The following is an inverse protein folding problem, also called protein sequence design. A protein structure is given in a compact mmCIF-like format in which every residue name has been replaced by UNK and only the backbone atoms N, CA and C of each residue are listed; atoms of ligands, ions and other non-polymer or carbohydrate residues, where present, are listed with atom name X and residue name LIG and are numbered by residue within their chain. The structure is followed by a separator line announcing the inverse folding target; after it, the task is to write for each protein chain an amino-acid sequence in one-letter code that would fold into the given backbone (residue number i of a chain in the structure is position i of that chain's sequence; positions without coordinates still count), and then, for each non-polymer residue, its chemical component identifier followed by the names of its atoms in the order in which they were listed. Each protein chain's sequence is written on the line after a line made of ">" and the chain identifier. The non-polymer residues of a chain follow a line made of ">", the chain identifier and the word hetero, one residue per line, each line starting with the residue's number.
data_IF_755816233516
#
_entry.id   IF_755816233516
#
_cell.length_a   1.000
_cell.length_b   1.000
_cell.length_c   1.000
_cell.angle_alpha   90.00
_cell.angle_beta   90.00
_cell.angle_gamma   90.00
#
_symmetry.space_group_name_H-M   'P 1'
#
loop_
_entity.id
_entity.type
_entity.pdbx_description
1 polymer ?
#
# COMPACT_ATOMS: atom_id res chain seq x y z
N UNK A 1 9.68 18.51 51.70
CA UNK A 1 9.48 19.18 53.01
C UNK A 1 7.43 18.65 53.41
N UNK A 2 7.07 18.76 54.73
CA UNK A 2 5.79 18.36 55.11
C UNK A 2 5.54 16.83 55.29
N UNK A 3 4.99 16.41 56.28
CA UNK A 3 4.78 16.73 57.58
C UNK A 3 4.51 15.27 58.19
N UNK A 4 5.17 15.06 59.27
CA UNK A 4 4.81 14.54 60.44
C UNK A 4 3.33 14.65 61.06
N UNK A 5 2.44 13.89 61.44
CA UNK A 5 1.87 14.41 62.71
C UNK A 5 2.13 13.62 64.19
N UNK A 6 2.29 14.25 65.24
CA UNK A 6 2.74 13.70 66.70
C UNK A 6 1.19 14.21 66.96
N UNK A 7 0.63 13.20 67.79
CA UNK A 7 -0.78 13.04 68.93
C UNK A 7 0.28 12.11 69.81
N UNK A 8 0.83 12.71 70.97
CA UNK A 8 0.51 13.63 72.04
C UNK A 8 -0.86 12.22 72.90
N UNK A 9 -0.17 12.60 74.28
CA UNK A 9 -0.04 11.59 75.64
C UNK A 9 -1.57 12.16 76.06
N UNK A 10 -2.66 11.45 76.52
CA UNK A 10 -3.48 11.67 77.49
C UNK A 10 -3.23 10.85 79.02
N UNK A 11 -2.96 11.32 79.63
CA UNK A 11 -2.52 10.91 80.86
C UNK A 11 -4.36 10.48 81.69
N UNK A 12 -4.72 9.71 81.81
CA UNK A 12 -6.01 9.65 83.11
C UNK A 12 -5.55 8.90 84.40
N UNK A 13 -5.31 9.76 85.16
CA UNK A 13 -5.16 9.13 86.93
C UNK A 13 -6.64 8.88 87.17
N UNK A 14 -6.88 8.17 87.98
CA UNK A 14 -7.76 7.74 88.44
C UNK A 14 -7.79 7.28 90.01
N UNK A 15 -8.13 8.31 90.68
CA UNK A 15 -8.12 8.27 92.00
C UNK A 15 -9.50 7.67 93.01
N UNK A 16 -9.46 6.58 93.75
CA UNK A 16 -10.75 6.87 95.05
C UNK A 16 -9.99 5.17 95.43
N UNK A 17 -10.45 5.07 96.78
CA UNK A 17 -10.01 5.52 98.22
C UNK A 17 -9.56 4.41 99.18
N UNK A 18 -9.25 4.88 100.40
CA UNK A 18 -8.85 4.08 101.27
C UNK A 18 -10.01 4.86 102.21
N UNK A 19 -10.69 3.56 102.67
CA UNK A 19 -11.44 3.36 104.06
C UNK A 19 -10.66 2.56 104.79
N UNK A 20 -10.27 3.13 105.86
CA UNK A 20 -10.35 2.01 107.13
C UNK A 20 -11.83 3.20 107.84
N UNK A 21 -12.18 2.07 108.61
CA UNK A 21 -13.03 2.79 109.70
C UNK A 21 -13.54 1.26 110.93
N UNK A 22 -12.40 2.03 112.02
CA UNK A 22 -12.65 1.62 113.34
C UNK A 22 -13.20 0.19 114.02
N UNK A 23 -12.74 0.17 114.77
CA UNK A 23 -13.52 -1.43 115.51
C UNK A 23 -14.51 -1.03 116.60
N UNK A 24 -14.98 -1.94 117.57
CA UNK A 24 -15.96 -2.00 118.74
C UNK A 24 -15.63 -3.07 119.27
N UNK A 25 -15.07 -2.26 120.56
CA UNK A 25 -14.36 -2.97 121.95
C UNK A 25 -15.58 -3.04 122.32
N UNK A 26 -16.12 -4.46 123.45
CA UNK A 26 -17.12 -4.27 124.62
C UNK A 26 -16.69 -5.15 125.38
N UNK A 27 -15.96 -4.42 126.28
CA UNK A 27 -15.94 -5.40 127.76
C UNK A 27 -17.15 -4.97 128.95
N UNK A 28 -18.02 -5.89 129.24
CA UNK A 28 -18.47 -5.34 130.20
C UNK A 28 -18.22 -6.69 131.38
N UNK A 29 -17.54 -6.48 132.46
CA UNK A 29 -17.56 -7.06 133.71
C UNK A 29 -18.90 -6.70 134.40
N UNK A 30 -19.40 -7.17 135.10
CA UNK A 30 -20.24 -6.88 136.18
C UNK A 30 -20.10 -7.94 137.20
N UNK A 31 -19.29 -7.65 138.19
CA UNK A 31 -19.29 -8.14 139.60
C UNK A 31 -20.61 -7.84 140.25
N UNK A 32 -21.33 -8.41 140.70
CA UNK A 32 -21.91 -8.00 141.89
C UNK A 32 -21.68 -9.01 143.24
N UNK A 33 -21.03 -8.02 143.88
CA UNK A 33 -21.15 -8.30 145.51
C UNK A 33 -22.16 -7.52 146.04
N UNK A 34 -23.04 -7.58 147.22
CA UNK A 34 -23.95 -7.27 148.39
C UNK A 34 -24.07 -8.00 149.44
N UNK A 35 -23.28 -7.73 150.66
CA UNK A 35 -22.94 -8.87 151.82
C UNK A 35 -23.83 -8.32 152.55
N UNK A 36 -23.77 -9.11 153.99
CA UNK A 36 -24.02 -9.66 155.27
C UNK A 36 -25.41 -8.42 155.76
N UNK A 37 -26.47 -9.34 156.32
CA UNK A 37 -26.59 -8.62 157.88
C UNK A 37 -27.30 -9.95 158.64
N UNK A 38 -27.13 -10.20 159.79
CA UNK A 38 -28.05 -11.22 160.63
C UNK A 38 -29.52 -10.40 160.97
N UNK A 39 -30.52 -10.88 161.10
CA UNK A 39 -31.39 -11.08 162.65
C UNK A 39 -32.27 -12.00 162.34
N UNK A 40 -32.79 -13.42 162.98
CA UNK A 40 -34.23 -13.84 163.17
C UNK A 40 -35.13 -12.96 164.12
N UNK A 41 -36.48 -13.61 164.05
CA UNK A 41 -37.38 -14.48 163.74
C UNK A 41 -38.46 -14.39 162.39
N UNK A 42 -39.09 -15.08 162.07
CA UNK A 42 -40.58 -15.56 162.09
C UNK A 42 -40.83 -15.39 160.36
N UNK A 43 -41.56 -15.91 160.05
CA UNK A 43 -42.62 -16.87 159.06
C UNK A 43 -42.43 -16.23 157.25
N UNK A 44 -43.32 -17.25 156.88
CA UNK A 44 -43.11 -17.76 155.49
C UNK A 44 -44.70 -17.29 154.20
N UNK A 45 -44.34 -16.78 153.14
CA UNK A 45 -45.13 -16.90 152.42
C UNK A 45 -45.47 -15.35 151.18
N UNK A 46 -44.16 -14.76 150.38
CA UNK A 46 -44.75 -13.76 149.53
C UNK A 46 -43.52 -13.60 148.55
N UNK A 47 -42.72 -14.77 148.50
CA UNK A 47 -41.72 -14.94 147.22
C UNK A 47 -42.28 -15.23 146.01
N UNK A 48 -43.27 -15.72 145.89
CA UNK A 48 -44.11 -16.11 144.11
C UNK A 48 -44.21 -15.67 143.39
N UNK A 49 -45.15 -14.23 143.86
CA UNK A 49 -45.74 -13.20 142.90
C UNK A 49 -44.42 -12.55 141.83
N UNK A 50 -42.97 -12.33 142.23
CA UNK A 50 -42.01 -12.03 141.48
C UNK A 50 -41.39 -12.78 140.09
N UNK A 51 -41.64 -14.50 140.85
CA UNK A 51 -41.04 -15.27 139.77
C UNK A 51 -41.97 -15.74 138.52
N UNK A 52 -43.49 -15.54 138.53
CA UNK A 52 -44.01 -16.24 137.62
C UNK A 52 -43.91 -14.50 135.91
N UNK A 53 -43.52 -13.04 136.61
CA UNK A 53 -43.26 -12.24 135.22
C UNK A 53 -41.49 -12.43 134.93
N UNK A 54 -40.96 -12.46 135.91
CA UNK A 54 -39.62 -13.00 135.67
C UNK A 54 -39.23 -14.23 134.60
N UNK A 55 -40.39 -15.49 134.62
CA UNK A 55 -40.07 -16.72 133.82
C UNK A 55 -40.65 -16.17 132.43
N UNK A 56 -41.47 -15.32 132.26
CA UNK A 56 -42.16 -15.51 130.91
C UNK A 56 -41.02 -14.44 130.15
N UNK A 57 -40.25 -13.23 130.80
CA UNK A 57 -39.14 -12.37 130.23
C UNK A 57 -38.16 -13.15 129.96
N UNK A 58 -37.85 -14.15 130.71
CA UNK A 58 -36.38 -15.17 130.30
C UNK A 58 -37.10 -15.62 128.89
N UNK A 59 -38.14 -16.25 129.09
CA UNK A 59 -38.74 -17.62 128.07
C UNK A 59 -38.89 -17.00 126.65
N UNK A 60 -39.01 -15.16 126.79
CA UNK A 60 -38.96 -14.61 125.48
C UNK A 60 -37.89 -14.15 125.00
N UNK A 61 -37.02 -14.01 126.04
CA UNK A 61 -35.51 -13.17 125.63
C UNK A 61 -34.82 -14.58 125.11
N UNK A 62 -34.85 -15.42 125.61
CA UNK A 62 -34.70 -17.13 125.11
C UNK A 62 -34.98 -17.11 123.38
N UNK A 63 -36.22 -16.80 123.33
CA UNK A 63 -36.50 -17.38 122.07
C UNK A 63 -36.20 -16.20 121.17
N UNK A 64 -35.85 -15.01 121.54
CA UNK A 64 -35.52 -14.06 120.54
C UNK A 64 -34.10 -13.96 120.53
N UNK A 65 -33.02 -14.58 121.49
CA UNK A 65 -32.23 -15.18 121.32
C UNK A 65 -31.92 -16.32 120.22
N UNK A 66 -32.69 -17.56 120.34
CA UNK A 66 -32.43 -18.41 119.16
C UNK A 66 -33.12 -17.79 117.63
N UNK A 67 -34.22 -16.87 117.86
CA UNK A 67 -34.43 -16.23 116.36
C UNK A 67 -32.97 -15.63 115.84
N UNK A 68 -32.73 -14.53 116.96
CA UNK A 68 -31.28 -14.15 116.38
C UNK A 68 -30.14 -15.04 116.39
N UNK A 69 -30.12 -15.83 116.84
CA UNK A 69 -29.03 -17.29 116.55
C UNK A 69 -29.32 -17.76 114.76
N UNK A 70 -30.59 -17.92 114.62
CA UNK A 70 -31.03 -18.77 113.37
C UNK A 70 -30.98 -17.62 112.35
N UNK A 71 -31.59 -16.46 112.34
CA UNK A 71 -30.76 -15.15 111.69
C UNK A 71 -29.73 -15.11 111.34
N UNK A 72 -28.45 -14.98 112.27
CA UNK A 72 -27.02 -14.82 111.84
C UNK A 72 -27.06 -16.34 110.98
N UNK A 73 -27.17 -17.07 111.40
CA UNK A 73 -26.67 -18.42 110.67
C UNK A 73 -27.32 -18.54 109.34
N UNK A 74 -28.27 -17.58 109.06
CA UNK A 74 -28.94 -17.43 107.59
C UNK A 74 -28.35 -16.57 106.60
N UNK A 75 -27.90 -15.20 107.18
CA UNK A 75 -27.02 -14.45 107.14
C UNK A 75 -25.56 -14.57 107.13
N UNK A 76 -25.07 -15.39 107.42
CA UNK A 76 -23.45 -16.19 107.33
C UNK A 76 -23.63 -16.72 106.05
N UNK A 77 -24.06 -17.68 105.73
CA UNK A 77 -24.71 -18.84 104.50
C UNK A 77 -25.05 -17.70 103.37
N UNK A 78 -25.92 -16.65 103.91
CA UNK A 78 -26.12 -16.07 102.52
C UNK A 78 -24.73 -15.06 102.35
N UNK A 79 -23.70 -14.78 102.76
CA UNK A 79 -23.09 -13.94 102.95
C UNK A 79 -22.12 -14.81 102.08
N UNK A 80 -21.90 -15.99 102.69
CA UNK A 80 -20.99 -16.92 102.30
C UNK A 80 -21.27 -17.33 100.47
N UNK A 81 -22.60 -17.53 100.09
CA UNK A 81 -22.98 -17.89 99.07
C UNK A 81 -23.15 -16.23 98.07
N UNK A 82 -23.06 -14.75 98.30
CA UNK A 82 -22.55 -14.18 98.04
C UNK A 82 -21.49 -13.72 97.28
N UNK A 83 -20.20 -14.45 98.91
CA UNK A 83 -19.24 -14.01 98.38
C UNK A 83 -18.19 -15.40 97.45
N UNK A 84 -19.20 -16.70 97.12
CA UNK A 84 -18.58 -17.32 96.21
C UNK A 84 -19.47 -16.89 94.58
N UNK A 85 -20.32 -16.44 94.60
CA UNK A 85 -21.03 -15.58 93.36
C UNK A 85 -20.38 -14.66 93.13
N UNK A 86 -19.68 -13.74 93.95
CA UNK A 86 -18.68 -12.62 93.54
C UNK A 86 -17.25 -13.40 92.47
N UNK A 87 -16.96 -14.62 93.67
CA UNK A 87 -15.76 -15.04 92.89
C UNK A 87 -15.48 -15.72 92.10
N UNK A 88 -17.28 -16.31 91.62
CA UNK A 88 -17.26 -16.86 90.26
C UNK A 88 -17.50 -16.06 89.26
N UNK A 89 -18.22 -14.89 89.73
CA UNK A 89 -18.45 -13.25 88.71
C UNK A 89 -16.82 -12.74 88.10
N UNK A 90 -16.08 -12.76 89.16
CA UNK A 90 -14.71 -12.37 89.10
C UNK A 90 -13.32 -13.19 88.19
N UNK A 91 -14.27 -14.81 88.09
CA UNK A 91 -13.51 -15.40 87.44
C UNK A 91 -14.18 -15.65 85.79
N UNK A 92 -15.01 -15.45 85.93
CA UNK A 92 -15.66 -15.09 84.55
C UNK A 92 -15.44 -13.86 83.75
N UNK A 93 -15.20 -12.66 84.34
CA UNK A 93 -14.54 -11.52 84.22
C UNK A 93 -13.14 -11.76 83.56
N UNK A 94 -12.50 -12.65 84.55
CA UNK A 94 -11.28 -12.44 83.93
C UNK A 94 -10.80 -13.44 82.52
N UNK A 95 -11.81 -14.21 82.63
CA UNK A 95 -12.11 -15.19 81.10
C UNK A 95 -12.28 -14.65 80.29
N UNK A 96 -13.57 -13.57 80.18
CA UNK A 96 -13.89 -13.23 79.04
C UNK A 96 -13.04 -11.68 78.32
N UNK A 97 -12.18 -11.19 79.41
CA UNK A 97 -11.34 -10.52 79.42
C UNK A 97 -10.13 -11.08 78.13
N UNK A 98 -9.71 -12.50 78.70
CA UNK A 98 -8.36 -12.93 78.16
C UNK A 98 -9.46 -13.38 76.63
N UNK A 99 -10.29 -14.04 76.82
CA UNK A 99 -10.89 -14.46 75.32
C UNK A 99 -10.95 -12.91 74.54
N UNK A 100 -11.39 -11.83 74.68
CA UNK A 100 -11.44 -11.04 73.92
C UNK A 100 -10.27 -10.58 73.36
N UNK A 101 -9.32 -10.58 74.46
CA UNK A 101 -7.79 -9.90 74.27
C UNK A 101 -7.54 -10.72 72.73
N UNK A 102 -7.33 -11.94 73.06
CA UNK A 102 -7.10 -12.96 72.36
C UNK A 102 -8.24 -13.18 71.17
N UNK A 103 -9.36 -13.28 70.88
CA UNK A 103 -10.22 -12.90 69.91
C UNK A 103 -9.66 -11.43 69.01
N UNK A 104 -9.42 -10.38 69.39
CA UNK A 104 -8.98 -9.21 68.85
C UNK A 104 -7.58 -9.73 68.41
N UNK A 105 -6.60 -9.94 69.22
CA UNK A 105 -5.33 -9.87 68.99
C UNK A 105 -5.19 -11.52 67.42
N UNK A 106 -6.17 -12.27 67.57
CA UNK A 106 -6.45 -13.39 66.14
C UNK A 106 -6.79 -12.69 65.15
N UNK A 107 -7.16 -11.61 65.64
CA UNK A 107 -8.48 -11.03 64.14
C UNK A 107 -7.55 -9.86 63.92
N UNK A 108 -6.65 -9.01 64.59
CA UNK A 108 -5.69 -8.08 64.16
C UNK A 108 -4.61 -9.00 63.24
N UNK A 109 -4.00 -9.76 63.60
CA UNK A 109 -3.01 -10.84 62.91
C UNK A 109 -3.28 -11.35 61.75
N UNK A 110 -4.20 -11.69 61.58
CA UNK A 110 -5.22 -12.19 60.21
C UNK A 110 -5.49 -10.97 59.42
N UNK A 111 -5.97 -9.90 59.92
CA UNK A 111 -5.97 -8.87 59.15
C UNK A 111 -4.76 -8.04 58.78
N UNK A 112 -3.61 -8.61 59.14
CA UNK A 112 -2.18 -7.77 59.01
C UNK A 112 -1.83 -8.87 57.97
N UNK A 113 -2.01 -10.09 57.99
CA UNK A 113 -1.31 -11.40 56.58
C UNK A 113 -2.29 -11.19 55.62
N UNK A 114 -3.71 -10.89 55.40
CA UNK A 114 -3.75 -10.23 54.31
C UNK A 114 -3.59 -8.88 53.72
N UNK A 115 -3.74 -8.06 54.78
CA UNK A 115 -2.65 -6.63 54.22
C UNK A 115 -1.63 -6.81 52.98
N UNK A 116 -0.22 -7.65 54.21
CA UNK A 116 0.55 -8.06 53.54
C UNK A 116 0.74 -9.00 52.01
N UNK A 117 -0.37 -9.74 52.17
CA UNK A 117 -0.42 -10.38 50.89
C UNK A 117 -0.99 -9.53 49.78
N UNK A 118 -2.14 -8.59 50.16
CA UNK A 118 -2.46 -7.97 49.29
C UNK A 118 -1.79 -6.85 48.54
N UNK A 119 -0.68 -6.61 49.76
CA UNK A 119 0.53 -5.19 49.59
C UNK A 119 1.81 -5.94 48.47
N UNK A 120 2.00 -7.47 48.65
CA UNK A 120 3.17 -7.94 47.86
C UNK A 120 2.42 -8.38 46.18
N UNK A 121 1.02 -8.75 46.45
CA UNK A 121 0.25 -8.98 45.08
C UNK A 121 0.33 -7.37 44.13
N UNK A 122 0.02 -6.34 44.72
CA UNK A 122 -0.11 -5.38 43.98
C UNK A 122 0.90 -4.74 43.69
N UNK A 123 2.38 -4.94 44.66
CA UNK A 123 3.92 -4.52 44.00
C UNK A 123 4.13 -5.71 43.00
N UNK A 124 4.16 -6.70 42.81
CA UNK A 124 3.88 -7.87 41.78
C UNK A 124 3.66 -7.16 40.45
N UNK A 125 2.55 -7.20 40.92
CA UNK A 125 1.53 -6.66 39.71
C UNK A 125 2.09 -4.93 38.87
N UNK A 126 2.24 -4.10 39.81
CA UNK A 126 3.13 -2.80 39.24
C UNK A 126 4.56 -3.33 38.82
N UNK A 127 5.66 -4.22 39.10
CA UNK A 127 6.43 -4.49 38.07
C UNK A 127 6.33 -5.03 37.34
N UNK A 128 5.11 -5.77 36.96
CA UNK A 128 4.66 -6.38 35.89
C UNK A 128 4.33 -5.38 34.50
N UNK A 129 3.43 -4.34 35.11
CA UNK A 129 3.22 -3.21 34.61
C UNK A 129 4.47 -2.34 34.31
N UNK A 130 5.43 -1.99 35.15
CA UNK A 130 6.78 -1.44 34.38
C UNK A 130 7.12 -1.93 33.27
N UNK A 131 7.24 -3.26 33.05
CA UNK A 131 7.65 -4.27 31.94
C UNK A 131 6.84 -3.57 31.12
N UNK A 132 6.00 -4.07 31.13
CA UNK A 132 4.79 -3.58 30.27
C UNK A 132 5.11 -2.86 29.08
N UNK A 133 5.34 -1.85 30.14
CA UNK A 133 5.20 -0.05 29.58
C UNK A 133 6.48 -0.28 29.03
N UNK A 134 7.54 -0.94 29.00
CA UNK A 134 8.47 -0.84 28.51
C UNK A 134 8.36 -1.70 27.07
N UNK A 135 8.20 -2.52 27.30
CA UNK A 135 7.84 -3.53 26.11
C UNK A 135 7.01 -2.80 25.04
N UNK A 136 5.87 -2.31 25.36
CA UNK A 136 5.32 -1.34 23.90
C UNK A 136 6.13 -0.01 23.71
N UNK A 137 6.78 0.36 24.47
CA UNK A 137 7.83 1.85 24.08
C UNK A 137 9.12 0.97 22.64
N UNK A 138 9.48 -0.45 23.38
CA UNK A 138 10.67 -0.73 22.57
C UNK A 138 9.62 -1.06 21.12
N UNK A 139 8.36 -1.84 21.09
CA UNK A 139 7.81 -2.23 19.84
C UNK A 139 6.93 -0.84 19.45
N UNK A 140 6.86 -0.13 19.98
CA UNK A 140 6.57 1.30 19.25
C UNK A 140 7.40 1.76 18.42
N UNK A 141 8.88 1.86 18.86
CA UNK A 141 10.19 2.01 18.51
C UNK A 141 10.66 1.22 17.03
N UNK A 142 10.02 0.00 16.69
CA UNK A 142 10.12 -1.20 15.97
C UNK A 142 9.40 -0.49 15.04
N UNK A 143 7.89 -0.21 15.31
CA UNK A 143 6.63 0.17 14.29
C UNK A 143 7.04 1.45 13.46
N UNK A 144 7.54 2.49 14.36
CA UNK A 144 8.05 3.50 13.94
C UNK A 144 9.18 3.79 13.02
N UNK A 145 10.43 2.63 13.03
CA UNK A 145 11.01 2.24 12.08
C UNK A 145 11.23 1.69 10.90
N UNK A 146 9.72 0.60 11.07
CA UNK A 146 9.47 0.04 9.62
C UNK A 146 8.63 0.72 9.24
N UNK A 147 8.00 1.72 9.63
CA UNK A 147 6.77 2.65 8.99
C UNK A 147 7.99 3.89 7.88
N UNK A 148 9.25 4.07 8.21
CA UNK A 148 10.09 4.68 7.80
C UNK A 148 10.87 4.02 7.00
N UNK A 149 11.01 2.61 6.81
CA UNK A 149 11.62 1.57 5.72
C UNK A 149 10.64 1.58 4.81
N UNK A 150 9.22 1.19 5.26
CA UNK A 150 8.51 1.32 3.94
C UNK A 150 8.16 2.53 3.04
N UNK A 151 8.26 3.97 4.15
CA UNK A 151 8.14 5.05 3.08
C UNK A 151 9.27 5.17 1.97
N UNK A 152 10.84 4.64 2.78
CA UNK A 152 11.38 4.81 1.99
C UNK A 152 11.69 3.69 0.53
N UNK A 153 11.47 2.39 0.93
CA UNK A 153 10.91 1.64 -0.26
C UNK A 153 9.82 2.39 -1.56
N UNK A 154 8.56 2.66 -0.80
CA UNK A 154 8.01 3.47 -1.83
C UNK A 154 8.58 4.65 -2.49
N UNK A 155 9.07 5.41 -1.70
CA UNK A 155 10.41 6.88 -2.76
C UNK A 155 11.03 5.98 -3.77
N UNK A 156 11.63 4.65 -3.51
CA UNK A 156 12.32 3.95 -4.06
C UNK A 156 11.97 3.50 -5.98
N UNK A 157 10.11 2.79 -5.49
CA UNK A 157 9.48 2.20 -6.47
C UNK A 157 8.99 3.02 -7.19
N UNK A 158 9.06 4.77 -6.27
CA UNK A 158 8.27 5.53 -7.72
C UNK A 158 9.43 6.06 -8.80
N UNK A 159 10.88 6.26 -7.78
CA UNK A 159 11.90 6.43 -8.92
C UNK A 159 12.27 5.44 -9.65
N UNK A 160 12.24 4.29 -9.50
CA UNK A 160 12.17 2.60 -10.37
C UNK A 160 10.82 3.08 -11.72
N UNK A 161 10.22 3.31 -11.22
CA UNK A 161 9.06 3.93 -12.37
C UNK A 161 9.16 4.92 -13.20
N UNK A 162 9.63 6.20 -12.80
CA UNK A 162 10.42 7.39 -13.84
C UNK A 162 11.35 7.06 -14.24
N UNK A 163 12.29 5.77 -14.07
CA UNK A 163 13.79 5.23 -15.14
C UNK A 163 12.36 4.41 -16.11
N UNK A 164 11.96 3.41 -15.76
CA UNK A 164 10.78 2.47 -16.61
C UNK A 164 10.33 3.49 -17.55
N UNK A 165 9.44 4.79 -17.08
CA UNK A 165 8.63 5.18 -18.06
C UNK A 165 10.42 5.87 -19.05
N UNK A 166 10.78 6.60 -19.00
CA UNK A 166 12.02 7.33 -19.65
C UNK A 166 12.46 6.15 -20.42
N UNK A 167 13.07 5.06 -20.17
CA UNK A 167 13.29 3.88 -21.17
C UNK A 167 12.04 3.38 -21.91
N UNK A 168 10.79 3.16 -21.69
CA UNK A 168 9.54 3.01 -22.52
C UNK A 168 10.08 4.51 -23.46
N UNK A 169 10.12 5.39 -23.19
CA UNK A 169 10.07 6.48 -24.31
C UNK A 169 11.07 6.58 -25.28
N UNK A 170 12.85 6.20 -24.65
CA UNK A 170 13.48 5.70 -25.63
C UNK A 170 13.20 4.68 -26.58
N UNK A 171 12.53 3.44 -26.12
CA UNK A 171 12.54 2.40 -27.27
C UNK A 171 11.20 3.17 -28.08
N UNK A 172 10.18 3.97 -27.51
CA UNK A 172 9.15 4.17 -28.67
C UNK A 172 10.46 5.26 -29.53
N UNK A 173 11.08 5.65 -29.50
CA UNK A 173 11.88 6.74 -30.33
C UNK A 173 12.67 6.08 -31.04
N UNK A 174 13.14 4.94 -30.72
CA UNK A 174 13.98 4.06 -31.40
C UNK A 174 13.33 3.00 -32.06
N UNK A 175 11.98 2.19 -31.88
CA UNK A 175 10.95 2.04 -32.80
C UNK A 175 10.81 2.69 -33.86
N UNK A 176 10.52 3.98 -33.77
CA UNK A 176 10.20 5.19 -34.84
C UNK A 176 11.07 5.08 -35.76
N UNK A 177 12.50 5.25 -35.51
CA UNK A 177 13.75 5.79 -35.34
C UNK A 177 13.82 4.41 -36.57
N UNK A 178 14.06 3.07 -36.66
CA UNK A 178 14.11 1.70 -37.19
C UNK A 178 12.46 1.61 -37.88
N UNK A 179 11.54 2.10 -37.43
CA UNK A 179 10.62 1.96 -38.53
C UNK A 179 10.46 3.00 -39.69
N UNK A 180 11.26 4.33 -39.44
CA UNK A 180 11.85 5.13 -40.43
C UNK A 180 13.54 4.41 -41.11
N UNK A 181 13.80 3.68 -40.91
CA UNK A 181 15.19 3.39 -40.85
C UNK A 181 14.60 1.76 -42.07
N UNK A 182 13.85 1.18 -41.62
CA UNK A 182 13.50 0.36 -42.66
C UNK A 182 13.46 0.79 -43.85
N UNK A 183 13.93 0.53 -44.98
CA UNK A 183 13.51 1.42 -46.25
C UNK A 183 12.41 0.87 -46.72
N UNK A 184 11.07 2.31 -46.53
CA UNK A 184 9.99 1.89 -46.77
C UNK A 184 9.48 1.42 -48.06
N UNK A 185 8.53 0.43 -48.06
CA UNK A 185 8.17 -0.10 -49.60
C UNK A 185 8.37 1.17 -51.43
N UNK A 186 7.83 2.05 -50.59
CA UNK A 186 8.34 3.34 -51.16
C UNK A 186 9.85 3.01 -52.38
N UNK A 187 10.77 2.63 -51.48
CA UNK A 187 12.46 2.73 -52.40
C UNK A 187 12.30 1.48 -53.24
N UNK A 188 11.97 0.23 -52.60
CA UNK A 188 11.58 -1.06 -53.42
C UNK A 188 10.87 -1.11 -54.13
N UNK A 189 9.46 0.01 -54.51
CA UNK A 189 8.57 0.40 -55.08
C UNK A 189 9.49 1.04 -56.28
N UNK A 190 9.90 1.99 -56.01
CA UNK A 190 10.81 3.13 -56.82
C UNK A 190 11.88 2.36 -57.64
N UNK A 191 12.44 1.20 -57.43
CA UNK A 191 13.62 0.88 -58.21
C UNK A 191 12.55 -0.36 -59.12
N UNK A 192 11.39 -0.81 -58.56
CA UNK A 192 10.59 -1.85 -59.29
C UNK A 192 10.00 -0.79 -60.27
N UNK A 193 9.64 0.57 -60.50
CA UNK A 193 8.79 1.10 -61.06
C UNK A 193 10.04 2.05 -62.01
N UNK A 194 11.29 1.78 -61.80
CA UNK A 194 12.29 2.58 -62.85
C UNK A 194 12.58 1.18 -63.31
N UNK A 195 12.53 0.24 -63.16
CA UNK A 195 13.10 -1.23 -64.08
C UNK A 195 11.84 -1.00 -65.21
N UNK A 196 10.53 -1.21 -64.80
CA UNK A 196 9.60 -1.51 -65.45
C UNK A 196 9.70 -0.01 -66.80
N UNK A 197 9.63 1.28 -66.28
CA UNK A 197 9.81 2.47 -67.19
C UNK A 197 11.17 2.22 -68.00
N UNK A 198 12.53 1.68 -67.92
CA UNK A 198 13.38 1.26 -68.58
C UNK A 198 13.23 0.54 -69.44
N UNK A 199 12.60 -0.57 -69.17
CA UNK A 199 12.27 -1.83 -70.11
C UNK A 199 11.32 -0.89 -71.08
N UNK A 200 10.29 -0.28 -70.87
CA UNK A 200 9.31 0.44 -71.86
C UNK A 200 10.13 0.80 -72.75
N UNK A 201 10.93 1.96 -72.51
CA UNK A 201 11.43 3.01 -73.55
C UNK A 201 12.53 2.48 -73.91
N UNK A 202 13.51 1.25 -73.43
CA UNK A 202 13.74 0.43 -74.41
C UNK A 202 13.60 -0.26 -75.56
N UNK A 203 12.37 -0.98 -74.95
CA UNK A 203 11.35 -1.24 -75.94
C UNK A 203 10.72 -0.24 -77.54
N UNK A 204 10.54 1.07 -76.79
CA UNK A 204 10.18 1.76 -77.56
C UNK A 204 11.39 2.40 -78.47
N UNK A 205 12.49 2.64 -78.06
CA UNK A 205 13.74 2.80 -78.98
C UNK A 205 14.35 1.45 -79.78
N UNK A 206 13.90 0.17 -79.74
CA UNK A 206 14.47 -0.71 -80.36
C UNK A 206 13.12 -0.97 -81.86
N UNK A 207 11.99 -0.38 -81.26
CA UNK A 207 11.18 -0.01 -82.21
C UNK A 207 11.29 1.23 -83.20
N UNK A 208 11.66 2.06 -83.11
CA UNK A 208 11.94 3.35 -83.31
C UNK A 208 13.48 3.40 -84.79
N UNK A 209 14.28 2.67 -83.88
CA UNK A 209 15.32 1.94 -84.73
C UNK A 209 14.59 1.07 -86.10
N UNK A 210 13.90 0.44 -85.99
CA UNK A 210 13.29 -0.61 -86.55
C UNK A 210 12.40 0.27 -87.97
N UNK A 211 12.23 1.17 -87.27
CA UNK A 211 11.40 2.06 -88.32
C UNK A 211 11.98 3.06 -89.05
N UNK A 212 13.67 3.87 -89.00
CA UNK A 212 14.92 4.33 -89.31
C UNK A 212 15.25 3.33 -90.35
N UNK A 213 15.15 1.97 -89.93
CA UNK A 213 16.21 1.18 -90.96
C UNK A 213 15.30 0.90 -92.19
N UNK A 214 13.76 0.73 -92.21
CA UNK A 214 12.90 0.21 -92.85
C UNK A 214 12.64 1.39 -93.98
N UNK A 215 12.67 2.85 -93.14
CA UNK A 215 12.49 3.80 -94.21
C UNK A 215 13.79 4.09 -94.84
N UNK A 216 14.80 4.10 -94.41
CA UNK A 216 16.25 4.28 -95.18
C UNK A 216 15.92 3.38 -96.48
N UNK A 217 15.86 2.14 -96.61
CA UNK A 217 15.27 0.99 -97.29
C UNK A 217 14.69 1.51 -97.99
N UNK A 218 13.31 2.41 -98.22
CA UNK A 218 12.34 2.45 -99.03
C UNK A 218 12.80 4.04 -99.30
N UNK A 219 13.69 4.70 -98.76
CA UNK A 219 14.30 5.90 -99.76
C UNK A 219 15.22 5.30 -100.59
N UNK A 220 15.93 4.41 -100.27
CA UNK A 220 17.18 3.77 -101.26
C UNK A 220 16.67 3.42 -102.31
N UNK A 221 15.02 2.49 -102.30
CA UNK A 221 14.52 2.05 -103.27
C UNK A 221 13.63 3.04 -103.66
N UNK A 222 13.23 4.40 -103.56
CA UNK A 222 12.60 5.42 -104.36
C UNK A 222 13.53 6.33 -104.89
N UNK A 223 14.74 6.46 -104.37
CA UNK A 223 15.61 6.93 -105.72
C UNK A 223 16.40 6.24 -106.51
N UNK A 224 16.15 4.90 -106.56
CA UNK A 224 16.31 4.04 -107.28
C UNK A 224 15.19 4.20 -108.69
N UNK A 225 13.40 4.37 -108.09
CA UNK A 225 12.77 4.50 -108.94
C UNK A 225 12.90 5.68 -109.56
N UNK A 226 13.31 6.51 -108.83
CA UNK A 226 13.61 8.43 -109.27
C UNK A 226 14.50 8.35 -110.87
N UNK A 227 15.74 7.50 -110.30
CA UNK A 227 16.75 7.49 -111.48
C UNK A 227 16.53 6.71 -112.43
N UNK A 228 15.39 5.71 -112.26
CA UNK A 228 15.15 5.11 -113.40
C UNK A 228 13.74 6.12 -114.03
N UNK A 229 13.13 6.40 -113.81
CA UNK A 229 11.97 7.29 -114.38
C UNK A 229 12.84 8.39 -115.03
N UNK A 230 13.63 9.43 -114.60
CA UNK A 230 14.86 10.13 -115.01
C UNK A 230 15.28 9.73 -116.30
N UNK A 231 15.95 8.43 -116.45
CA UNK A 231 16.64 8.29 -117.79
C UNK A 231 15.57 7.77 -118.71
N UNK A 232 14.58 7.51 -118.32
CA UNK A 232 13.62 7.12 -119.34
C UNK A 232 13.09 8.11 -119.97
N UNK A 233 12.81 9.20 -119.02
CA UNK A 233 12.44 10.04 -119.48
C UNK A 233 13.28 11.20 -120.78
N UNK A 234 14.57 10.95 -120.20
CA UNK A 234 16.17 11.62 -121.33
C UNK A 234 15.96 10.75 -122.43
N UNK A 235 15.92 9.53 -122.11
CA UNK A 235 16.05 8.63 -123.62
C UNK A 235 14.35 8.71 -124.33
N UNK A 236 13.64 9.01 -123.88
CA UNK A 236 12.43 9.46 -124.50
C UNK A 236 12.45 10.59 -125.55
N UNK A 237 13.18 11.91 -124.44
CA UNK A 237 13.45 13.07 -125.22
C UNK A 237 14.26 12.73 -126.16
N UNK A 238 15.76 12.21 -126.07
CA UNK A 238 16.25 11.96 -127.40
C UNK A 238 15.67 11.47 -128.50
N UNK A 239 14.98 10.22 -128.39
CA UNK A 239 14.21 9.76 -129.54
C UNK A 239 12.99 10.73 -130.21
N UNK A 240 12.33 11.57 -129.06
CA UNK A 240 11.45 12.74 -129.80
C UNK A 240 11.96 13.52 -130.87
N UNK A 241 13.33 14.11 -130.19
CA UNK A 241 14.29 15.02 -130.76
C UNK A 241 14.48 14.75 -132.25
N UNK A 242 15.07 12.93 -131.99
CA UNK A 242 15.72 11.85 -133.38
C UNK A 242 14.33 12.18 -134.53
N UNK A 243 12.91 11.82 -134.23
CA UNK A 243 11.79 11.87 -134.61
C UNK A 243 11.49 13.15 -135.78
N UNK A 244 11.43 14.51 -134.73
CA UNK A 244 11.68 15.58 -135.57
C UNK A 244 12.37 16.43 -136.31
N UNK A 245 13.95 15.47 -135.69
CA UNK A 245 14.74 15.97 -137.64
C UNK A 245 14.74 14.79 -138.16
N UNK A 246 14.11 13.39 -138.38
CA UNK A 246 13.44 13.42 -139.83
C UNK A 246 12.12 13.48 -140.47
N UNK A 247 12.46 14.30 -141.87
CA UNK A 247 11.71 15.03 -142.53
C UNK A 247 10.29 13.91 -143.11
N UNK A 248 10.36 12.92 -142.66
CA UNK A 248 9.99 12.05 -143.77
C UNK A 248 9.04 11.07 -142.13
N UNK A 249 9.37 11.35 -141.05
CA UNK A 249 8.59 10.59 -140.09
C UNK A 249 6.76 11.19 -140.22
N UNK A 250 6.21 10.30 -140.22
CA UNK A 250 4.53 10.63 -139.68
C UNK A 250 4.34 11.35 -138.76
N UNK A 251 3.76 12.76 -138.78
CA UNK A 251 2.83 13.51 -137.72
C UNK A 251 2.20 12.73 -136.23
N UNK A 252 1.97 11.14 -136.59
CA UNK A 252 0.89 10.49 -135.73
C UNK A 252 1.90 9.86 -134.68
N UNK A 253 3.32 9.47 -135.28
CA UNK A 253 4.10 9.10 -134.28
C UNK A 253 4.73 10.06 -133.52
N UNK A 254 4.96 11.16 -134.28
CA UNK A 254 5.24 12.67 -133.34
C UNK A 254 4.53 12.92 -131.63
N UNK A 255 2.90 12.93 -132.30
CA UNK A 255 2.05 13.14 -131.27
C UNK A 255 2.47 11.98 -130.09
N UNK A 256 1.96 10.66 -130.88
CA UNK A 256 2.11 9.48 -129.58
C UNK A 256 3.38 9.49 -129.14
N UNK A 257 4.90 9.98 -129.81
CA UNK A 257 6.08 10.07 -128.48
C UNK A 257 6.09 10.96 -127.82
N UNK A 258 5.27 12.32 -127.98
CA UNK A 258 5.13 13.39 -127.23
C UNK A 258 3.94 13.63 -126.23
N UNK A 259 3.20 12.56 -125.89
CA UNK A 259 2.31 12.10 -125.08
C UNK A 259 2.97 10.83 -124.33
N UNK A 260 3.48 10.23 -124.76
CA UNK A 260 4.62 9.25 -123.75
C UNK A 260 5.77 9.72 -123.09
N UNK A 261 6.05 10.82 -123.99
CA UNK A 261 7.07 11.75 -123.10
C UNK A 261 6.52 12.45 -121.98
N UNK A 262 5.44 12.75 -122.04
CA UNK A 262 4.44 13.90 -120.93
C UNK A 262 3.84 12.96 -120.55
N UNK A 263 3.61 12.11 -120.49
CA UNK A 263 3.33 10.56 -119.20
C UNK A 263 4.10 10.49 -118.53
N UNK A 264 5.15 9.81 -118.55
CA UNK A 264 6.66 9.68 -118.37
C UNK A 264 7.12 10.54 -117.77
N UNK A 265 7.29 11.84 -117.73
CA UNK A 265 7.27 13.00 -117.20
C UNK A 265 6.56 13.46 -115.66
N UNK A 266 5.10 13.15 -116.12
CA UNK A 266 3.97 13.27 -115.16
C UNK A 266 4.70 12.26 -113.82
N UNK A 267 4.73 10.96 -114.11
CA UNK A 267 5.02 10.21 -113.41
C UNK A 267 6.42 10.52 -112.77
N UNK A 268 7.89 10.85 -113.02
CA UNK A 268 9.13 11.30 -112.64
C UNK A 268 8.85 12.06 -111.55
N UNK A 269 8.04 13.19 -112.02
CA UNK A 269 7.11 14.40 -110.83
C UNK A 269 6.55 13.91 -109.77
N UNK A 270 5.87 12.69 -109.79
CA UNK A 270 4.70 11.93 -108.58
C UNK A 270 5.48 11.27 -107.86
N UNK A 271 6.63 10.06 -108.92
CA UNK A 271 7.75 9.61 -107.76
C UNK A 271 8.52 10.33 -107.12
N UNK A 272 9.13 11.75 -107.64
CA UNK A 272 10.05 12.54 -106.75
C UNK A 272 9.71 13.05 -105.46
N UNK A 273 7.96 13.52 -105.89
CA UNK A 273 7.27 14.02 -104.80
C UNK A 273 6.81 12.77 -103.55
N UNK A 274 6.52 11.46 -103.61
CA UNK A 274 6.58 10.49 -102.85
C UNK A 274 7.92 10.19 -101.92
N UNK A 275 8.88 10.66 -102.74
CA UNK A 275 10.41 10.04 -102.31
C UNK A 275 10.88 11.42 -101.39
N UNK A 276 10.28 12.69 -101.66
CA UNK A 276 10.91 13.88 -101.08
C UNK A 276 9.69 13.42 -99.61
N UNK A 277 8.39 13.24 -99.75
CA UNK A 277 7.62 12.90 -98.50
C UNK A 277 8.47 11.68 -97.62
N UNK A 278 8.85 10.44 -98.28
CA UNK A 278 9.31 9.38 -97.54
C UNK A 278 10.70 9.62 -96.89
N UNK A 279 11.67 10.73 -97.27
CA UNK A 279 12.44 11.59 -96.56
C UNK A 279 12.01 12.26 -95.19
N UNK A 280 10.73 12.95 -95.65
CA UNK A 280 10.36 13.77 -94.29
C UNK A 280 10.06 13.17 -93.38
N UNK A 281 9.20 11.49 -93.60
CA UNK A 281 9.18 10.67 -92.75
C UNK A 281 10.28 10.14 -92.20
N UNK A 282 11.36 10.15 -92.54
CA UNK A 282 12.49 9.42 -92.59
C UNK A 282 13.08 10.30 -91.34
N UNK A 283 13.01 11.51 -91.97
CA UNK A 283 13.89 12.58 -90.61
C UNK A 283 12.99 12.67 -89.47
N UNK A 284 11.83 12.62 -89.28
CA UNK A 284 10.69 12.51 -88.05
C UNK A 284 11.43 11.32 -87.42
N UNK A 285 11.37 9.99 -88.11
CA UNK A 285 11.79 8.56 -87.61
C UNK A 285 13.09 8.91 -86.80
N UNK A 286 13.93 9.39 -87.56
CA UNK A 286 15.52 9.95 -87.00
C UNK A 286 15.54 10.59 -85.66
N UNK A 287 14.57 11.76 -85.06
CA UNK A 287 14.18 12.85 -84.31
C UNK A 287 13.47 11.73 -83.34
N UNK A 288 12.80 10.57 -83.62
CA UNK A 288 12.21 10.05 -82.60
C UNK A 288 12.91 9.11 -81.67
N UNK A 289 14.01 8.41 -83.00
CA UNK A 289 14.96 7.34 -82.33
C UNK A 289 15.97 8.52 -81.20
N UNK A 290 15.94 9.53 -81.65
CA UNK A 290 17.00 10.23 -80.96
C UNK A 290 16.41 10.57 -79.43
N UNK A 291 15.08 10.65 -79.46
CA UNK A 291 14.37 11.42 -78.39
C UNK A 291 14.47 9.56 -77.31
N UNK A 292 13.91 9.07 -78.02
CA UNK A 292 13.92 7.61 -77.31
C UNK A 292 15.08 6.87 -76.45
N UNK A 293 16.30 7.35 -77.29
CA UNK A 293 18.14 7.07 -76.79
C UNK A 293 18.04 8.00 -76.06
N UNK A 294 17.87 9.02 -75.53
CA UNK A 294 17.64 9.62 -74.49
C UNK A 294 17.00 9.68 -73.38
N UNK A 295 15.90 8.98 -73.63
CA UNK A 295 14.93 8.45 -72.67
C UNK A 295 15.99 7.34 -71.75
N UNK A 296 15.94 6.64 -72.75
CA UNK A 296 16.87 4.78 -71.88
C UNK A 296 17.90 5.64 -71.39
N UNK A 297 19.17 6.55 -71.13
CA UNK A 297 19.65 7.03 -70.84
C UNK A 297 19.68 7.89 -69.18
N UNK A 298 18.23 8.57 -69.53
CA UNK A 298 17.72 9.01 -68.21
C UNK A 298 17.00 7.92 -67.64
N UNK A 299 16.25 7.19 -67.59
CA UNK A 299 15.75 5.93 -66.87
C UNK A 299 17.32 4.89 -66.21
N UNK A 300 17.83 4.69 -67.05
CA UNK A 300 19.32 4.05 -66.32
C UNK A 300 19.82 4.85 -65.48
N UNK A 301 19.94 6.38 -65.80
CA UNK A 301 20.66 6.85 -64.09
C UNK A 301 19.76 7.16 -62.98
N UNK A 302 17.92 6.99 -63.30
CA UNK A 302 17.30 7.03 -62.26
C UNK A 302 17.51 6.06 -61.51
N UNK A 303 17.45 4.59 -62.46
CA UNK A 303 17.32 3.26 -61.91
C UNK A 303 19.01 3.04 -61.06
N UNK A 304 20.04 3.61 -61.62
CA UNK A 304 21.47 3.80 -60.57
C UNK A 304 21.00 4.23 -59.19
N UNK A 305 20.68 5.84 -59.27
CA UNK A 305 20.45 6.37 -58.71
C UNK A 305 19.49 5.84 -57.23
N UNK A 306 18.26 4.82 -57.46
CA UNK A 306 17.31 4.16 -56.94
C UNK A 306 18.45 3.20 -55.98
N UNK A 307 19.20 2.31 -56.87
CA UNK A 307 19.79 1.28 -56.58
C UNK A 307 21.15 1.53 -55.66
N UNK A 308 21.64 2.76 -55.57
CA UNK A 308 22.40 3.71 -54.58
C UNK A 308 21.42 3.64 -53.52
N UNK A 309 20.17 4.20 -53.73
CA UNK A 309 20.02 4.88 -52.08
C UNK A 309 19.46 2.93 -51.50
N UNK A 310 18.73 2.32 -52.18
CA UNK A 310 18.01 0.82 -51.41
C UNK A 310 19.67 0.62 -50.99
N UNK A 311 20.58 0.45 -51.44
CA UNK A 311 21.83 -0.30 -51.33
C UNK A 311 22.68 0.82 -49.67
N UNK A 312 22.44 1.77 -49.66
CA UNK A 312 22.45 2.50 -48.83
C UNK A 312 21.60 2.60 -47.52
N UNK A 313 20.65 2.51 -47.64
CA UNK A 313 19.63 1.85 -46.72
C UNK A 313 19.50 0.62 -45.90
N UNK A 314 20.07 -0.14 -46.96
CA UNK A 314 20.70 -2.30 -46.31
C UNK A 314 21.77 -1.70 -45.96
N UNK A 315 22.69 -1.06 -46.17
CA UNK A 315 23.52 -1.06 -45.18
C UNK A 315 23.89 -0.14 -43.83
N UNK A 316 23.12 0.59 -43.78
CA UNK A 316 22.40 1.39 -42.05
C UNK A 316 21.73 0.87 -41.21
N UNK A 317 21.23 -0.08 -41.69
CA UNK A 317 20.65 -1.13 -40.91
C UNK A 317 21.34 -2.77 -40.31
N UNK A 318 22.35 -2.86 -40.81
CA UNK A 318 23.53 -4.00 -40.99
C UNK A 318 24.33 -3.08 -39.72
#
# INVERSE_FOLDING_TARGET
>A
MKKKPTIVSAKNAMLLAAFGVLGYTATTTTTVHADAETTTPTSSASTESSTATSTTSVASAQQAVSTAADNLATAQSNYSHASTAASDADTALTNAESAGAGATSDHISQVQTEVDNQTATTDADNAQVATDRTDVANAQTTVDSATADKTAADDAVAAQQAVVDQAQATVDSDQTTVTNLDPDDSVADEVTYANQQLATDTANKITAQNNVTTMEAQVANGTTTVNTAAASVASQTANLTALLADPTTPSDQIANAKDLLTTTQTYLTDVTNTLNQVKSELAADEDLLATQTQKVADDEQTLTNAQNALTSLQAAQT
#
